data_IF_619750489756
#
_entry.id   IF_619750489756
#
_cell.length_a   1.000
_cell.length_b   1.000
_cell.length_c   1.000
_cell.angle_alpha   90.00
_cell.angle_beta   90.00
_cell.angle_gamma   90.00
#
_symmetry.space_group_name_H-M   'P 1'
#
loop_
_entity.id
_entity.type
_entity.pdbx_description
1 polymer ?
#
# COMPACT_ATOMS: atom_id res chain seq x y z
N UNK A 1 44.50 25.42 -16.02
CA UNK A 1 44.40 24.98 -14.94
C UNK A 1 43.61 23.41 -14.60
N UNK A 2 44.30 22.63 -15.19
CA UNK A 2 44.39 20.80 -14.03
C UNK A 2 44.53 20.67 -12.86
N UNK A 3 43.92 19.97 -11.88
CA UNK A 3 43.93 19.18 -10.94
C UNK A 3 42.94 18.29 -10.94
N UNK A 4 42.87 17.04 -11.55
CA UNK A 4 43.64 15.64 -10.68
C UNK A 4 42.64 15.08 -9.88
N UNK A 5 42.24 13.67 -10.94
CA UNK A 5 41.56 12.60 -10.14
C UNK A 5 42.34 11.73 -8.91
N UNK A 6 41.96 11.30 -8.13
CA UNK A 6 42.24 10.51 -6.93
C UNK A 6 41.60 9.17 -7.20
N UNK A 7 41.80 8.13 -7.60
CA UNK A 7 41.69 7.01 -7.97
C UNK A 7 42.36 5.95 -6.68
N UNK A 8 40.78 5.40 -5.46
CA UNK A 8 41.51 4.70 -4.66
C UNK A 8 40.53 3.30 -4.64
N UNK A 9 41.55 2.30 -5.12
CA UNK A 9 41.21 0.71 -5.02
C UNK A 9 40.40 0.17 -4.43
N UNK A 10 40.26 -1.19 -4.52
CA UNK A 10 39.65 -2.20 -4.60
C UNK A 10 40.04 -3.26 -3.55
N UNK A 11 39.37 -3.69 -2.63
CA UNK A 11 39.47 -5.33 -2.08
C UNK A 11 39.54 -5.13 -0.06
N UNK A 12 38.98 -5.51 0.80
CA UNK A 12 38.76 -6.93 0.79
C UNK A 12 37.99 -7.41 1.35
N UNK A 13 36.77 -8.76 1.53
CA UNK A 13 37.16 -9.86 2.17
C UNK A 13 35.84 -9.99 3.45
N UNK A 14 34.48 -10.66 3.05
CA UNK A 14 33.57 -10.77 4.33
C UNK A 14 34.14 -11.25 5.51
N UNK A 15 33.17 -11.40 6.56
CA UNK A 15 33.07 -12.01 7.22
C UNK A 15 31.66 -11.95 8.28
N UNK A 16 31.09 -13.69 7.77
CA UNK A 16 29.30 -13.65 7.98
C UNK A 16 29.27 -13.17 10.09
N UNK A 17 28.87 -12.16 10.40
CA UNK A 17 28.89 -11.46 11.44
C UNK A 17 27.27 -12.38 12.26
N UNK A 18 27.41 -14.17 12.44
CA UNK A 18 26.32 -14.73 13.25
C UNK A 18 26.65 -14.00 14.01
N UNK A 19 24.89 -12.87 14.69
CA UNK A 19 24.31 -12.08 15.77
C UNK A 19 23.86 -13.53 16.15
N UNK A 20 24.83 -14.42 17.36
CA UNK A 20 24.70 -14.79 18.68
C UNK A 20 23.57 -14.32 19.55
N UNK A 21 22.11 -14.30 19.73
CA UNK A 21 21.76 -13.67 20.72
C UNK A 21 21.68 -14.87 21.74
N UNK A 22 22.88 -14.34 22.94
CA UNK A 22 22.57 -15.28 24.35
C UNK A 22 21.04 -14.43 24.96
N UNK A 23 20.32 -15.41 25.25
CA UNK A 23 19.11 -15.28 25.73
C UNK A 23 19.90 -15.32 27.34
N UNK A 24 20.16 -14.39 27.87
CA UNK A 24 20.48 -14.22 29.54
C UNK A 24 18.87 -15.10 30.14
N UNK A 25 19.29 -15.39 31.41
CA UNK A 25 18.07 -16.28 32.12
C UNK A 25 17.06 -15.47 32.92
N UNK A 26 15.54 -15.87 32.35
CA UNK A 26 14.41 -15.33 32.64
C UNK A 26 14.54 -14.63 34.12
N UNK A 27 14.74 -13.40 35.07
CA UNK A 27 14.38 -13.39 36.51
C UNK A 27 12.80 -14.11 37.02
N UNK A 28 12.50 -14.75 37.16
CA UNK A 28 11.46 -15.04 38.47
C UNK A 28 10.95 -13.90 39.39
N UNK A 29 10.15 -12.59 39.12
CA UNK A 29 9.57 -12.07 40.11
C UNK A 29 8.65 -12.73 40.76
N UNK A 30 8.50 -12.91 42.19
CA UNK A 30 7.97 -13.05 43.00
C UNK A 30 6.83 -11.90 43.54
N UNK A 31 5.57 -12.06 43.53
CA UNK A 31 4.40 -10.95 43.29
C UNK A 31 4.81 -9.78 44.42
N UNK A 32 4.46 -8.60 43.44
CA UNK A 32 4.44 -7.56 44.55
C UNK A 32 3.44 -6.69 43.54
N UNK A 33 2.36 -6.62 44.28
CA UNK A 33 0.92 -5.74 43.97
C UNK A 33 1.49 -4.26 43.72
N UNK A 34 1.56 -3.85 42.81
CA UNK A 34 1.91 -2.47 42.06
C UNK A 34 0.83 -1.60 42.20
N UNK A 35 0.85 -0.17 42.61
CA UNK A 35 -0.04 0.61 42.68
C UNK A 35 -0.59 1.18 41.36
N UNK A 36 -2.39 0.62 41.20
CA UNK A 36 -3.12 1.29 40.26
C UNK A 36 -3.24 2.64 39.92
N UNK A 37 -2.06 3.35 40.60
CA UNK A 37 -1.94 4.77 40.03
C UNK A 37 -0.83 5.95 39.64
N UNK A 38 -0.21 5.41 39.20
CA UNK A 38 0.96 6.18 38.28
C UNK A 38 1.19 5.61 36.84
N UNK A 39 0.97 5.92 35.82
CA UNK A 39 1.80 5.58 34.69
C UNK A 39 1.25 6.70 33.58
N UNK A 40 1.85 7.57 33.29
CA UNK A 40 1.28 8.70 32.22
C UNK A 40 0.28 7.95 31.42
N UNK A 41 -0.10 9.36 31.21
CA UNK A 41 -1.14 9.70 29.88
C UNK A 41 0.08 9.64 28.93
N UNK A 42 0.15 8.41 28.18
CA UNK A 42 0.74 9.05 26.57
C UNK A 42 -0.33 9.07 26.07
N UNK A 43 -1.56 10.29 25.37
CA UNK A 43 -1.89 10.69 25.02
C UNK A 43 -1.95 10.23 22.85
N UNK A 44 -0.89 9.12 23.23
CA UNK A 44 -1.54 8.65 21.85
C UNK A 44 -2.78 7.77 21.01
N UNK A 45 -3.58 8.47 21.33
CA UNK A 45 -4.52 7.85 20.84
C UNK A 45 -4.14 7.19 19.44
N UNK A 46 -3.79 5.59 19.21
CA UNK A 46 -2.96 5.14 18.35
C UNK A 46 -4.20 5.15 16.91
N UNK A 47 -4.38 5.95 16.74
CA UNK A 47 -5.62 6.42 15.78
C UNK A 47 -4.77 6.23 14.35
N UNK A 48 -4.94 5.06 13.58
CA UNK A 48 -4.15 4.71 11.97
C UNK A 48 -4.60 5.80 11.51
N UNK A 49 -3.64 6.38 10.40
CA UNK A 49 -4.35 7.47 9.84
C UNK A 49 -4.51 7.38 8.66
N UNK A 50 -5.35 6.00 8.48
CA UNK A 50 -5.69 5.96 7.25
C UNK A 50 -7.11 6.06 6.81
N UNK A 51 -8.25 6.81 7.32
CA UNK A 51 -9.58 7.04 7.57
C UNK A 51 -9.70 8.56 7.02
N UNK A 52 -8.70 9.24 6.36
CA UNK A 52 -9.22 10.34 5.76
C UNK A 52 -9.69 10.78 4.28
N UNK A 53 -9.14 10.07 3.23
CA UNK A 53 -9.31 9.58 1.91
C UNK A 53 -10.28 8.51 1.97
N UNK A 54 -10.98 8.24 0.48
CA UNK A 54 -11.50 7.12 -0.30
C UNK A 54 -11.14 7.71 -1.45
N UNK A 55 -10.69 6.41 -2.03
CA UNK A 55 -10.11 6.48 -3.54
C UNK A 55 -10.95 5.09 -3.92
N UNK A 56 -11.43 5.53 -5.22
CA UNK A 56 -12.05 4.95 -6.55
C UNK A 56 -11.20 4.63 -7.53
N UNK A 57 -10.82 3.23 -7.87
CA UNK A 57 -9.70 3.01 -8.75
C UNK A 57 -10.21 2.10 -9.73
N UNK A 58 -9.48 1.85 -11.13
CA UNK A 58 -9.54 0.92 -11.77
C UNK A 58 -8.74 0.36 -12.28
N UNK A 59 -8.44 -1.17 -12.44
CA UNK A 59 -7.45 -1.95 -12.49
C UNK A 59 -7.69 -2.92 -13.65
N UNK A 60 -6.42 -3.09 -14.75
CA UNK A 60 -6.71 -3.88 -15.45
C UNK A 60 -5.77 -4.95 -15.26
N UNK A 61 -6.74 -6.21 -15.61
CA UNK A 61 -6.05 -7.24 -16.41
C UNK A 61 -5.06 -7.43 -17.24
N UNK A 62 -3.34 -7.69 -16.88
CA UNK A 62 -2.54 -7.21 -18.30
C UNK A 62 -2.47 -9.05 -19.23
N UNK A 63 -3.80 -10.26 -18.44
CA UNK A 63 -3.95 -11.14 -18.79
C UNK A 63 -4.91 -11.05 -19.60
N UNK A 64 -6.21 -10.39 -19.41
CA UNK A 64 -7.72 -10.48 -20.24
C UNK A 64 -7.42 -9.21 -20.72
N UNK A 65 -7.13 -7.93 -20.37
CA UNK A 65 -7.45 -6.80 -20.82
C UNK A 65 -8.77 -6.28 -20.22
N UNK A 66 -9.30 -7.04 -19.32
CA UNK A 66 -10.83 -6.66 -18.56
C UNK A 66 -10.07 -5.43 -17.41
N UNK A 67 -11.10 -4.64 -17.27
CA UNK A 67 -11.27 -3.42 -16.52
C UNK A 67 -12.11 -3.75 -15.40
N UNK A 68 -11.52 -3.67 -13.80
CA UNK A 68 -11.90 -3.73 -12.79
C UNK A 68 -12.34 -2.41 -12.01
N UNK A 69 -13.78 -1.80 -11.23
CA UNK A 69 -13.79 -0.86 -10.96
C UNK A 69 -14.08 -1.00 -9.51
N UNK A 70 -13.40 -0.07 -8.42
CA UNK A 70 -14.26 -0.55 -7.25
C UNK A 70 -13.76 0.83 -6.37
N UNK A 71 -14.28 1.03 -5.32
CA UNK A 71 -13.60 2.05 -3.85
C UNK A 71 -13.31 1.62 -2.73
N UNK A 72 -12.09 2.22 -2.53
CA UNK A 72 -11.62 1.53 -0.73
C UNK A 72 -11.08 2.73 -0.58
N UNK A 73 -10.92 3.06 1.43
CA UNK A 73 -9.69 3.35 1.99
C UNK A 73 -8.33 3.45 1.83
N UNK A 74 -8.37 2.63 1.42
CA UNK A 74 -7.05 2.01 1.55
C UNK A 74 -6.38 1.58 0.24
N UNK A 75 -6.30 2.06 -0.59
CA UNK A 75 -5.74 1.26 -2.32
C UNK A 75 -4.36 0.66 -2.53
N UNK A 76 -3.65 0.84 -1.41
CA UNK A 76 -2.03 0.23 -1.34
C UNK A 76 -2.48 -1.38 -0.84
N UNK A 77 -3.37 -1.45 0.18
CA UNK A 77 -4.01 -3.09 0.51
C UNK A 77 -4.33 -3.43 -0.49
N UNK A 78 -5.31 -2.94 -1.26
CA UNK A 78 -6.77 -3.16 -1.58
C UNK A 78 -5.85 -4.19 -3.05
N UNK A 79 -5.14 -3.10 -3.79
CA UNK A 79 -3.90 -3.76 -4.62
C UNK A 79 -3.19 -4.87 -4.61
N UNK A 80 -2.71 -4.41 -3.35
CA UNK A 80 -1.99 -6.05 -2.36
C UNK A 80 -2.66 -7.37 -3.11
N UNK A 81 -3.94 -7.16 -2.25
CA UNK A 81 -4.91 -8.27 -2.23
C UNK A 81 -5.51 -8.90 -3.54
N UNK A 82 -5.81 -7.85 -4.01
CA UNK A 82 -5.96 -8.38 -5.73
C UNK A 82 -4.95 -9.02 -6.25
N UNK A 83 -3.77 -8.74 -6.37
CA UNK A 83 -2.32 -9.32 -6.81
C UNK A 83 -1.87 -10.51 -5.88
N UNK A 84 -2.53 -10.71 -5.09
CA UNK A 84 -2.05 -11.91 -4.10
C UNK A 84 -3.24 -12.83 -4.59
N UNK A 85 -4.42 -12.62 -5.03
CA UNK A 85 -5.45 -13.57 -5.44
C UNK A 85 -6.11 -14.37 -4.57
N UNK A 86 -6.22 -13.12 -3.10
CA UNK A 86 -7.03 -13.33 -2.15
C UNK A 86 -8.36 -13.25 -2.20
N UNK A 87 -8.97 -12.40 -3.48
CA UNK A 87 -10.04 -12.32 -3.91
C UNK A 87 -10.34 -13.07 -4.88
N UNK A 88 -11.38 -14.08 -4.00
CA UNK A 88 -11.65 -15.13 -5.24
C UNK A 88 -12.38 -15.17 -6.33
N UNK A 89 -13.08 -14.09 -6.70
CA UNK A 89 -13.50 -13.35 -8.08
C UNK A 89 -12.44 -12.94 -8.90
N UNK A 90 -11.68 -12.04 -8.50
CA UNK A 90 -10.40 -11.61 -9.26
C UNK A 90 -8.89 -12.38 -9.56
N UNK A 91 -9.14 -13.83 -8.83
CA UNK A 91 -7.66 -14.63 -8.86
C UNK A 91 -7.17 -14.91 -9.89
N UNK A 92 -8.28 -14.86 -11.06
CA UNK A 92 -7.74 -16.02 -12.84
C UNK A 92 -7.26 -15.36 -13.03
N UNK A 93 -7.10 -13.68 -12.95
CA UNK A 93 -6.96 -12.24 -13.97
C UNK A 93 -5.87 -11.70 -12.94
N UNK A 94 -4.89 -12.10 -12.31
CA UNK A 94 -3.95 -11.99 -12.22
C UNK A 94 -2.75 -12.15 -12.97
N UNK A 95 -1.35 -10.39 -13.59
CA UNK A 95 -1.27 -9.63 -12.71
C UNK A 95 -2.58 -8.65 -13.27
N UNK A 96 -2.86 -7.59 -12.20
CA UNK A 96 -3.70 -6.57 -12.27
C UNK A 96 -2.40 -5.24 -12.16
N UNK A 97 -2.41 -4.19 -12.76
CA UNK A 97 -2.17 -2.68 -12.97
C UNK A 97 -3.13 -1.84 -12.77
N UNK A 98 -3.01 -0.92 -11.94
CA UNK A 98 -3.71 0.49 -11.68
C UNK A 98 -3.53 0.92 -12.68
N UNK A 99 -4.27 1.62 -13.53
CA UNK A 99 -4.30 2.36 -14.55
C UNK A 99 -4.79 3.97 -14.51
N UNK A 100 -5.65 3.81 -13.75
CA UNK A 100 -6.09 5.41 -12.86
C UNK A 100 -7.01 4.91 -11.45
N UNK A 101 -6.76 5.90 -10.57
CA UNK A 101 -7.62 5.88 -9.39
C UNK A 101 -7.78 7.46 -9.42
N UNK A 102 -8.96 7.88 -8.24
CA UNK A 102 -9.42 9.76 -7.76
C UNK A 102 -9.49 9.30 -6.67
N UNK A 103 -8.67 10.33 -5.93
CA UNK A 103 -9.11 10.35 -4.34
C UNK A 103 -10.24 11.76 -3.98
N UNK A 104 -10.90 11.11 -2.83
CA UNK A 104 -11.86 11.95 -2.40
C UNK A 104 -12.16 12.06 -0.81
N UNK A 105 -12.43 13.42 -0.35
CA UNK A 105 -12.42 13.43 1.19
C UNK A 105 -13.78 12.68 1.78
N UNK A 106 -14.99 12.74 1.28
CA UNK A 106 -16.36 11.53 1.61
C UNK A 106 -16.43 10.28 1.34
N UNK A 107 -16.51 9.80 1.72
CA UNK A 107 -17.06 8.09 1.21
C UNK A 107 -18.39 8.23 -0.06
N UNK A 108 -19.54 9.14 0.48
CA UNK A 108 -20.41 9.17 -0.45
C UNK A 108 -20.19 9.49 -1.46
N UNK A 109 -19.29 10.50 -1.52
CA UNK A 109 -18.92 11.21 -3.22
C UNK A 109 -18.22 10.07 -4.21
N UNK A 110 -17.28 9.59 -3.47
CA UNK A 110 -16.20 8.29 -4.15
C UNK A 110 -17.77 7.03 -4.54
N UNK A 111 -18.48 6.52 -3.95
CA UNK A 111 -19.57 5.74 -4.51
C UNK A 111 -20.36 5.81 -5.17
N UNK A 112 -20.76 7.46 -5.18
CA UNK A 112 -21.74 7.87 -6.11
C UNK A 112 -20.39 8.02 -7.52
N UNK A 113 -19.20 8.54 -7.83
CA UNK A 113 -18.55 8.22 -8.78
C UNK A 113 -18.29 6.78 -9.05
N UNK A 114 -18.35 5.92 -8.28
CA UNK A 114 -18.28 4.35 -8.84
C UNK A 114 -19.11 4.07 -9.31
N UNK A 115 -20.15 4.31 -8.65
CA UNK A 115 -21.79 3.67 -9.53
C UNK A 115 -22.04 5.10 -11.08
N UNK A 116 -21.56 5.84 -10.91
CA UNK A 116 -21.56 6.45 -12.15
C UNK A 116 -20.42 6.44 -13.27
N UNK A 117 -19.74 5.32 -12.80
CA UNK A 117 -18.50 4.96 -13.81
C UNK A 117 -18.80 3.33 -14.03
N UNK A 118 -19.81 2.23 -13.01
CA UNK A 118 -20.65 1.02 -13.15
C UNK A 118 -21.61 1.54 -14.02
N UNK A 119 -22.24 2.38 -13.79
CA UNK A 119 -23.60 2.40 -14.33
C UNK A 119 -23.94 3.10 -16.38
N UNK A 120 -23.11 4.16 -15.94
CA UNK A 120 -22.88 5.02 -16.79
C UNK A 120 -21.60 4.66 -17.99
N UNK A 121 -22.05 4.09 -19.20
CA UNK A 121 -21.35 3.83 -20.34
C UNK A 121 -20.41 4.83 -20.82
N UNK A 122 -20.79 6.06 -20.86
CA UNK A 122 -20.69 7.28 -21.29
C UNK A 122 -19.56 7.64 -20.87
N UNK A 123 -19.69 7.90 -19.19
CA UNK A 123 -18.61 8.00 -18.40
C UNK A 123 -17.51 7.32 -18.44
N UNK A 124 -17.36 6.09 -18.22
CA UNK A 124 -16.43 5.20 -18.50
C UNK A 124 -15.55 5.41 -19.60
N UNK A 125 -15.86 5.30 -20.89
CA UNK A 125 -15.90 5.82 -22.51
C UNK A 125 -14.64 6.94 -22.13
N UNK A 126 -15.43 7.95 -21.61
CA UNK A 126 -14.56 9.36 -21.34
C UNK A 126 -13.64 8.80 -20.87
N UNK A 127 -13.56 7.87 -19.44
CA UNK A 127 -12.14 7.95 -18.94
C UNK A 127 -11.16 7.21 -19.96
N UNK A 128 -11.95 6.18 -20.69
CA UNK A 128 -10.98 5.44 -21.47
C UNK A 128 -10.35 6.29 -22.30
N UNK A 129 -10.54 7.34 -23.00
CA UNK A 129 -9.94 8.02 -23.88
C UNK A 129 -9.36 8.53 -23.17
N UNK A 130 -9.39 9.65 -21.70
CA UNK A 130 -7.90 9.89 -21.24
C UNK A 130 -7.08 9.10 -20.66
N UNK A 131 -7.13 7.79 -20.52
CA UNK A 131 -6.16 6.89 -20.34
C UNK A 131 -5.50 6.46 -21.41
N UNK A 132 -6.19 6.16 -22.57
CA UNK A 132 -5.64 5.61 -23.95
C UNK A 132 -4.74 7.12 -24.68
N UNK A 133 -5.05 8.23 -24.42
CA UNK A 133 -4.28 9.31 -24.53
C UNK A 133 -2.62 9.46 -23.55
N UNK A 134 -2.62 8.82 -22.66
CA UNK A 134 -2.01 8.78 -22.02
C UNK A 134 -0.33 7.86 -21.98
N UNK A 135 -1.16 6.62 -22.92
CA UNK A 135 -0.44 5.42 -22.78
C UNK A 135 0.39 5.24 -23.99
N UNK A 136 0.10 5.77 -25.29
CA UNK A 136 0.94 6.03 -26.12
C UNK A 136 1.99 7.05 -26.49
N UNK A 137 2.80 7.63 -25.11
CA UNK A 137 3.96 8.34 -25.74
C UNK A 137 5.40 7.05 -25.03
#
# INVERSE_FOLDING_TARGET
MENQSLVARRQKRGQSLVCRFDFGPIPRSSGHSLPLRFRQKIGVRGLPPHQLMFYVYVLKSKKDGEFYIGSTNDLRRRFKEHNDGKVFSTKSHIPFEIIYYEAYKKEEDARRRESNLKLRSRAFAQLKKRIGASSKT
#
